data_IF_310680203197
#
_entry.id   IF_310680203197
#
_cell.length_a   1.000
_cell.length_b   1.000
_cell.length_c   1.000
_cell.angle_alpha   90.00
_cell.angle_beta   90.00
_cell.angle_gamma   90.00
#
_symmetry.space_group_name_H-M   'P 1'
#
loop_
_entity.id
_entity.type
_entity.pdbx_description
1 polymer ?
#
# COMPACT_ATOMS: atom_id res chain seq x y z
N UNK A 1 -11.57 -3.41 -17.62
CA UNK A 1 -12.23 -2.22 -17.14
C UNK A 1 -13.70 -1.60 -18.31
N UNK A 2 -14.64 -1.14 -17.75
CA UNK A 2 -15.92 -0.71 -18.46
C UNK A 2 -16.68 0.09 -17.45
N UNK A 3 -17.80 0.38 -18.47
CA UNK A 3 -18.84 1.27 -17.43
C UNK A 3 -20.02 0.68 -17.55
N UNK A 4 -20.74 0.80 -16.89
CA UNK A 4 -22.18 0.48 -16.46
C UNK A 4 -23.11 1.83 -16.57
N UNK A 5 -23.64 2.27 -17.46
CA UNK A 5 -23.79 3.44 -16.94
C UNK A 5 -23.52 4.51 -16.63
N UNK A 6 -23.63 5.68 -15.07
CA UNK A 6 -22.36 6.28 -15.09
C UNK A 6 -21.34 5.92 -14.10
N UNK A 7 -21.55 4.88 -13.87
CA UNK A 7 -20.50 4.22 -13.10
C UNK A 7 -19.41 3.04 -13.79
N UNK A 8 -18.08 4.04 -13.27
CA UNK A 8 -16.90 3.15 -14.45
C UNK A 8 -16.29 2.33 -13.43
N UNK A 9 -16.21 0.94 -13.68
CA UNK A 9 -15.38 -0.13 -13.26
C UNK A 9 -14.13 -0.78 -13.94
N UNK A 10 -13.38 -1.18 -12.50
CA UNK A 10 -12.13 -2.18 -13.27
C UNK A 10 -11.89 -2.95 -12.55
N UNK A 11 -11.06 -4.12 -12.73
CA UNK A 11 -10.82 -5.42 -12.22
C UNK A 11 -9.41 -5.43 -12.99
N UNK A 12 -8.51 -5.60 -11.97
CA UNK A 12 -7.19 -6.11 -12.07
C UNK A 12 -6.73 -7.31 -11.72
N UNK A 13 -6.19 -9.03 -12.39
CA UNK A 13 -5.55 -9.78 -11.59
C UNK A 13 -4.02 -9.36 -11.88
N UNK A 14 -3.37 -9.60 -10.49
CA UNK A 14 -1.87 -9.21 -10.97
C UNK A 14 -1.35 -10.57 -10.31
N UNK A 15 0.26 -10.81 -10.70
CA UNK A 15 1.22 -11.02 -9.92
C UNK A 15 2.66 -10.30 -10.04
N UNK A 16 3.17 -10.16 -8.64
CA UNK A 16 3.92 -8.98 -9.02
C UNK A 16 4.72 -9.07 -8.26
N UNK A 17 6.13 -9.51 -7.89
CA UNK A 17 7.19 -9.13 -6.96
C UNK A 17 6.90 -7.61 -5.83
N UNK A 18 7.21 -7.94 -4.42
CA UNK A 18 6.96 -6.84 -3.73
C UNK A 18 8.52 -6.11 -3.82
N UNK A 19 8.25 -4.96 -3.62
CA UNK A 19 9.98 -4.06 -3.57
C UNK A 19 10.17 -3.32 -2.25
N UNK A 20 9.57 -3.58 -1.17
CA UNK A 20 9.64 -2.90 -0.18
C UNK A 20 10.94 -2.83 0.50
N UNK A 21 12.05 -3.93 0.00
CA UNK A 21 13.32 -3.96 0.72
C UNK A 21 13.62 -4.74 -0.20
N UNK A 22 15.18 -5.16 -0.09
CA UNK A 22 15.82 -6.33 -1.31
C UNK A 22 15.72 -7.71 -1.00
N UNK A 23 15.15 -7.46 0.26
CA UNK A 23 15.45 -8.92 0.77
C UNK A 23 13.25 -9.50 0.66
N UNK A 24 12.65 -8.40 0.51
CA UNK A 24 11.33 -8.85 -0.01
C UNK A 24 11.59 -8.55 -1.50
N UNK A 25 12.19 -8.00 -2.22
CA UNK A 25 12.11 -8.11 -3.71
C UNK A 25 13.17 -8.92 -4.21
N UNK A 26 14.38 -9.39 -3.74
CA UNK A 26 15.61 -10.15 -4.15
C UNK A 26 16.03 -11.70 -3.33
N UNK A 27 15.10 -11.69 -2.11
CA UNK A 27 15.81 -12.71 -1.37
C UNK A 27 17.15 -12.08 -0.69
N UNK A 28 17.42 -13.35 0.50
CA UNK A 28 18.38 -13.01 0.98
C UNK A 28 19.04 -14.63 1.35
N UNK A 29 20.55 -14.62 1.61
CA UNK A 29 20.90 -15.89 2.19
C UNK A 29 21.51 -15.68 3.53
N UNK A 30 20.72 -17.08 4.38
CA UNK A 30 21.38 -16.61 5.77
C UNK A 30 22.67 -16.58 5.53
N UNK A 31 23.51 -16.25 7.11
CA UNK A 31 24.74 -15.80 6.65
C UNK A 31 25.45 -17.03 7.66
N UNK A 32 24.62 -17.77 8.43
CA UNK A 32 24.76 -18.56 9.63
C UNK A 32 24.44 -20.18 9.51
N UNK A 33 23.08 -20.07 8.43
CA UNK A 33 23.04 -21.56 7.73
C UNK A 33 22.64 -21.78 6.28
N UNK A 34 23.10 -20.72 5.65
CA UNK A 34 23.21 -20.74 4.02
C UNK A 34 21.98 -20.78 3.62
N UNK A 35 20.78 -20.55 4.49
CA UNK A 35 19.36 -20.61 3.47
C UNK A 35 19.23 -19.85 3.05
N UNK A 36 18.64 -20.21 1.96
CA UNK A 36 17.59 -18.84 1.02
C UNK A 36 16.35 -18.17 2.13
N UNK A 37 16.31 -17.07 1.86
CA UNK A 37 14.60 -16.85 2.21
C UNK A 37 14.08 -15.20 1.89
N UNK A 38 12.67 -14.90 1.55
CA UNK A 38 12.36 -14.10 1.11
C UNK A 38 11.94 -13.62 -1.05
N UNK A 39 12.03 -12.59 -1.50
CA UNK A 39 11.54 -13.17 -2.60
C UNK A 39 9.79 -13.00 -2.55
N UNK A 40 9.17 -12.17 -2.04
CA UNK A 40 8.05 -12.02 -1.90
C UNK A 40 6.88 -11.46 -3.00
N UNK A 41 6.42 -12.30 -3.66
CA UNK A 41 5.15 -12.18 -4.59
C UNK A 41 3.97 -11.92 -4.27
N UNK A 42 3.10 -10.84 -4.66
CA UNK A 42 1.55 -10.48 -3.94
C UNK A 42 0.74 -11.18 -5.68
N UNK A 43 -0.07 -12.11 -5.48
CA UNK A 43 -0.92 -12.68 -6.10
C UNK A 43 -2.39 -12.31 -6.00
N UNK A 44 -3.04 -11.61 -6.75
CA UNK A 44 -4.42 -11.49 -6.29
C UNK A 44 -5.18 -10.48 -7.22
N UNK A 45 -6.12 -9.97 -6.99
CA UNK A 45 -6.88 -9.04 -7.90
C UNK A 45 -7.46 -7.43 -7.05
N UNK A 46 -8.00 -6.75 -7.67
CA UNK A 46 -8.64 -5.48 -7.30
C UNK A 46 -9.33 -5.04 -7.91
N UNK A 47 -10.83 -4.98 -7.42
CA UNK A 47 -11.96 -3.81 -8.12
C UNK A 47 -11.77 -2.42 -7.82
N UNK A 48 -12.00 -1.94 -8.65
CA UNK A 48 -12.35 -0.56 -8.47
C UNK A 48 -13.28 0.02 -9.22
N UNK A 49 -14.12 0.79 -8.56
CA UNK A 49 -15.67 1.62 -8.80
C UNK A 49 -15.09 3.49 -9.14
N UNK A 50 -15.79 4.07 -9.57
CA UNK A 50 -15.87 4.98 -9.78
C UNK A 50 -17.03 5.56 -10.43
N UNK A 51 -17.37 7.06 -9.77
CA UNK A 51 -18.44 7.68 -10.52
C UNK A 51 -18.36 9.23 -10.57
N UNK A 52 -18.44 9.41 -11.59
CA UNK A 52 -18.31 11.12 -11.75
C UNK A 52 -18.92 11.32 -13.27
N UNK A 53 -20.00 11.96 -12.94
CA UNK A 53 -21.00 12.64 -14.04
C UNK A 53 -20.50 13.99 -15.09
N UNK A 54 -18.89 13.95 -14.86
CA UNK A 54 -18.70 15.67 -15.74
C UNK A 54 -19.21 16.70 -14.29
N UNK A 55 -19.71 16.67 -13.32
CA UNK A 55 -19.86 17.48 -12.42
C UNK A 55 -18.93 17.89 -11.79
N UNK A 56 -19.36 18.78 -10.81
CA UNK A 56 -18.74 19.08 -9.26
C UNK A 56 -18.12 18.30 -8.86
N UNK A 57 -18.86 17.11 -8.43
CA UNK A 57 -18.23 15.69 -7.71
C UNK A 57 -17.97 14.76 -8.37
N UNK A 58 -17.44 13.77 -7.55
CA UNK A 58 -17.25 12.56 -7.77
C UNK A 58 -16.51 11.60 -6.72
N UNK A 59 -16.62 10.18 -6.50
CA UNK A 59 -16.61 9.52 -6.28
C UNK A 59 -15.83 8.23 -6.59
N UNK A 60 -15.03 7.66 -6.15
CA UNK A 60 -13.96 6.27 -6.11
C UNK A 60 -13.83 5.63 -4.81
N UNK A 61 -14.27 4.29 -5.05
CA UNK A 61 -13.65 3.23 -4.34
C UNK A 61 -13.32 1.55 -5.02
N UNK A 62 -12.17 1.43 -4.28
CA UNK A 62 -11.60 -0.04 -4.76
C UNK A 62 -11.09 -0.88 -3.75
N UNK A 63 -11.37 -2.24 -3.52
CA UNK A 63 -11.36 -2.96 -2.95
C UNK A 63 -9.96 -4.59 -3.29
N UNK A 64 -9.05 -4.50 -2.72
CA UNK A 64 -8.32 -5.28 -3.49
C UNK A 64 -7.64 -6.49 -2.11
N UNK A 65 -7.74 -7.93 -2.49
CA UNK A 65 -6.91 -8.89 -1.98
C UNK A 65 -5.82 -9.95 -2.55
N UNK A 66 -4.79 -9.86 -2.13
CA UNK A 66 -3.94 -10.48 -2.16
C UNK A 66 -3.07 -11.73 -1.41
N UNK A 67 -2.85 -12.77 -2.24
CA UNK A 67 -1.45 -13.64 -1.47
C UNK A 67 -0.26 -13.36 -1.34
N UNK A 68 0.55 -13.30 -0.59
CA UNK A 68 1.62 -12.79 -0.20
C UNK A 68 2.26 -14.16 0.13
N UNK A 69 3.90 -14.68 -0.95
CA UNK A 69 4.22 -15.95 -1.09
C UNK A 69 5.88 -15.73 -0.98
N UNK A 70 6.91 -16.06 -0.77
CA UNK A 70 7.59 -15.68 -0.36
C UNK A 70 8.82 -17.10 -0.53
N UNK A 71 9.89 -17.28 -0.43
CA UNK A 71 10.86 -18.61 0.06
C UNK A 71 11.56 -18.55 1.30
N UNK A 72 10.79 -19.23 2.11
CA UNK A 72 10.85 -19.67 3.28
C UNK A 72 11.06 -18.60 4.09
N UNK A 73 9.40 -17.80 4.14
CA UNK A 73 8.65 -16.99 4.57
C UNK A 73 7.64 -17.33 4.92
N UNK A 74 7.04 -17.10 5.70
CA UNK A 74 5.38 -17.46 6.46
C UNK A 74 4.50 -17.09 5.01
N UNK A 75 3.87 -17.82 5.25
CA UNK A 75 2.11 -16.98 4.28
C UNK A 75 1.79 -15.86 4.96
N UNK A 76 1.15 -14.78 4.09
CA UNK A 76 0.73 -14.00 4.49
C UNK A 76 -0.45 -13.83 2.94
N UNK A 77 -1.61 -12.62 4.24
CA UNK A 77 -2.60 -12.12 3.07
C UNK A 77 -2.97 -10.40 3.41
N UNK A 78 -3.36 -9.83 2.08
CA UNK A 78 -3.29 -8.65 2.50
C UNK A 78 -4.64 -8.45 1.66
N UNK A 79 -5.77 -7.57 2.36
CA UNK A 79 -7.05 -7.06 2.33
C UNK A 79 -6.71 -5.70 2.19
N UNK A 80 -6.91 -4.84 1.15
CA UNK A 80 -7.19 -3.35 1.07
C UNK A 80 -8.46 -2.82 0.65
N UNK A 81 -8.71 -1.57 1.31
CA UNK A 81 -10.26 -0.91 0.94
C UNK A 81 -9.35 0.41 0.70
N UNK A 82 -9.84 1.26 -0.14
CA UNK A 82 -9.70 2.74 -0.51
C UNK A 82 -10.93 3.31 -1.12
N UNK A 83 -11.27 4.43 -0.47
CA UNK A 83 -12.54 5.34 -1.15
C UNK A 83 -11.89 6.76 -1.06
N UNK A 84 -12.38 7.53 -2.00
CA UNK A 84 -12.30 8.84 -2.25
C UNK A 84 -13.55 9.75 -2.48
N UNK A 85 -13.79 10.43 -2.29
CA UNK A 85 -14.47 11.95 -2.97
C UNK A 85 -13.86 13.11 -2.73
N UNK A 86 -14.13 13.88 -4.30
CA UNK A 86 -13.43 15.35 -4.74
C UNK A 86 -14.53 15.97 -4.98
N UNK A 87 -14.49 17.47 -4.66
CA UNK A 87 -15.26 18.36 -4.98
C UNK A 87 -14.66 19.18 -5.61
N UNK A 88 -14.87 20.09 -7.25
CA UNK A 88 -14.62 20.55 -8.26
C UNK A 88 -14.61 21.79 -7.65
N UNK A 89 -14.15 22.70 -7.02
CA UNK A 89 -14.21 24.29 -6.35
C UNK A 89 -14.35 25.01 -7.90
N UNK A 90 -13.27 24.92 -8.89
CA UNK A 90 -12.67 25.84 -9.94
C UNK A 90 -12.89 24.66 -11.39
N UNK A 91 -13.61 24.46 -12.36
CA UNK A 91 -13.52 24.07 -13.47
C UNK A 91 -13.12 25.05 -14.72
N UNK A 92 -12.26 25.71 -14.51
CA UNK A 92 -12.13 26.74 -16.19
C UNK A 92 -11.28 25.56 -17.29
N UNK A 93 -11.29 26.40 -18.14
CA UNK A 93 -10.28 26.03 -19.74
C UNK A 93 -8.90 26.24 -18.83
N UNK A 94 -8.17 27.09 -18.31
CA UNK A 94 -7.00 27.43 -17.95
C UNK A 94 -6.58 27.18 -16.24
N UNK A 95 -7.86 27.11 -15.35
CA UNK A 95 -8.32 26.86 -13.78
C UNK A 95 -8.52 25.57 -13.34
N UNK A 96 -8.04 25.15 -12.74
CA UNK A 96 -8.57 24.27 -11.45
C UNK A 96 -8.35 23.91 -10.48
N UNK A 97 -9.37 23.79 -9.56
CA UNK A 97 -9.02 23.81 -8.06
C UNK A 97 -10.07 22.58 -7.34
N UNK A 98 -9.45 21.25 -6.76
CA UNK A 98 -9.47 20.67 -6.55
C UNK A 98 -9.84 19.88 -4.95
N UNK A 99 -10.52 19.89 -4.13
CA UNK A 99 -10.32 19.33 -2.91
C UNK A 99 -10.95 18.20 -2.85
N UNK A 100 -10.59 17.03 -1.54
CA UNK A 100 -11.44 15.73 -1.54
C UNK A 100 -11.07 15.60 -0.19
N UNK A 101 -11.91 13.79 0.37
CA UNK A 101 -11.47 13.28 1.51
C UNK A 101 -11.05 11.91 0.87
N UNK A 102 -10.34 11.58 1.66
CA UNK A 102 -10.09 10.15 0.84
C UNK A 102 -9.30 9.21 2.28
N UNK A 103 -10.02 8.11 2.14
CA UNK A 103 -10.06 6.96 3.33
C UNK A 103 -9.32 5.66 2.79
N UNK A 104 -8.42 5.49 3.47
CA UNK A 104 -7.22 3.88 3.02
C UNK A 104 -7.57 3.36 4.64
N UNK A 105 -7.95 1.46 3.89
CA UNK A 105 -7.82 0.62 5.24
C UNK A 105 -7.19 -0.58 4.98
N UNK A 106 -5.98 -1.15 5.36
CA UNK A 106 -5.51 -2.42 4.90
C UNK A 106 -5.30 -3.08 6.25
N UNK A 107 -5.11 -4.17 5.89
CA UNK A 107 -5.31 -5.38 6.55
C UNK A 107 -4.25 -6.64 6.30
N UNK A 108 -3.17 -6.83 7.38
CA UNK A 108 -2.48 -8.29 6.61
C UNK A 108 -2.64 -9.03 8.10
N UNK A 109 -3.06 -10.48 7.68
CA UNK A 109 -3.01 -11.56 8.69
C UNK A 109 -1.77 -11.70 9.56
N UNK A 110 -0.66 -11.10 9.35
CA UNK A 110 0.54 -11.74 9.91
C UNK A 110 1.17 -10.38 9.76
N UNK A 111 2.23 -9.83 10.59
CA UNK A 111 3.16 -9.22 10.99
C UNK A 111 4.61 -9.60 10.26
N UNK A 112 5.11 -9.47 9.67
CA UNK A 112 6.27 -9.70 8.61
C UNK A 112 7.71 -8.94 8.34
N UNK A 113 7.42 -7.91 9.20
CA UNK A 113 8.20 -6.81 8.65
C UNK A 113 9.89 -6.97 8.88
N UNK A 114 10.11 -7.91 9.50
CA UNK A 114 11.51 -8.32 10.61
C UNK A 114 12.49 -9.17 9.18
N UNK A 115 13.59 -8.97 9.13
CA UNK A 115 14.40 -9.52 8.78
C UNK A 115 15.47 -10.69 9.17
N UNK A 116 14.43 -11.42 9.80
CA UNK A 116 15.20 -12.75 10.41
C UNK A 116 14.44 -13.76 9.27
N UNK A 117 14.99 -14.92 9.48
CA UNK A 117 14.34 -15.90 8.36
C UNK A 117 12.70 -16.14 9.25
N UNK A 118 12.12 -16.60 7.65
CA UNK A 118 10.60 -16.84 7.94
C UNK A 118 9.96 -14.92 8.15
N UNK A 119 10.64 -14.13 8.00
CA UNK A 119 9.96 -12.77 7.97
C UNK A 119 10.30 -12.79 6.61
N UNK A 120 9.30 -11.22 6.08
CA UNK A 120 9.36 -10.92 4.72
C UNK A 120 10.10 -9.71 4.30
N UNK A 121 10.26 -8.94 5.65
CA UNK A 121 10.81 -7.30 5.24
C UNK A 121 10.23 -6.56 4.71
N UNK A 122 8.93 -6.34 4.41
CA UNK A 122 7.89 -5.64 4.14
C UNK A 122 6.87 -5.56 5.37
N UNK A 123 6.44 -4.08 5.26
CA UNK A 123 5.33 -3.50 6.21
C UNK A 123 4.31 -4.04 5.94
N UNK A 124 3.74 -4.36 7.32
CA UNK A 124 2.56 -5.63 7.21
C UNK A 124 1.68 -5.06 8.67
N UNK A 125 1.39 -3.76 8.45
CA UNK A 125 0.55 -4.00 10.00
C UNK A 125 -0.97 -4.92 9.68
N UNK A 126 -0.99 -5.30 10.87
CA UNK A 126 -2.75 -6.49 10.89
C UNK A 126 -3.25 -5.37 10.82
N UNK A 127 -3.36 -4.28 10.82
CA UNK A 127 -4.68 -3.12 10.63
C UNK A 127 -3.81 -1.56 10.57
N UNK A 128 -4.21 -0.86 9.49
CA UNK A 128 -4.06 0.11 8.93
C UNK A 128 -5.26 1.03 8.41
N UNK A 129 -4.79 2.39 9.38
CA UNK A 129 -6.34 2.89 8.72
C UNK A 129 -6.13 4.21 8.07
N UNK A 130 -6.05 5.23 7.10
CA UNK A 130 -5.79 6.63 7.24
C UNK A 130 -6.70 7.43 6.86
N UNK A 131 -7.15 8.33 6.90
CA UNK A 131 -7.66 9.88 6.70
C UNK A 131 -6.99 10.90 6.25
N UNK A 132 -7.40 11.64 4.77
CA UNK A 132 -6.25 12.28 4.21
C UNK A 132 -7.84 13.39 3.74
N UNK A 133 -7.31 14.83 3.56
CA UNK A 133 -7.77 15.75 2.69
C UNK A 133 -6.96 16.50 1.53
N UNK A 134 -6.87 15.68 0.25
CA UNK A 134 -6.28 16.33 -0.44
C UNK A 134 -6.54 17.78 -0.93
N UNK A 135 -5.85 18.03 -1.84
CA UNK A 135 -6.19 19.57 -2.79
C UNK A 135 -5.17 20.06 -3.53
N UNK A 136 -5.62 20.03 -4.75
CA UNK A 136 -5.23 20.30 -5.95
C UNK A 136 -5.39 21.78 -6.68
N UNK A 137 -4.62 22.48 -7.10
CA UNK A 137 -4.44 23.47 -8.00
C UNK A 137 -3.74 23.65 -9.18
N UNK A 138 -4.25 23.82 -10.34
CA UNK A 138 -3.88 23.49 -11.27
C UNK A 138 -4.45 24.83 -12.45
N UNK A 139 -3.71 25.49 -13.23
CA UNK A 139 -3.28 26.25 -13.71
C UNK A 139 -2.17 26.23 -15.31
N UNK A 140 -2.73 26.86 -16.25
CA UNK A 140 -2.31 26.66 -17.70
C UNK A 140 -3.08 28.23 -18.51
N UNK A 141 -1.51 28.23 -19.15
CA UNK A 141 -1.84 29.66 -20.09
C UNK A 141 -1.00 28.75 -21.46
N UNK A 142 -0.94 29.38 -22.71
CA UNK A 142 -0.28 29.35 -23.67
C UNK A 142 1.42 28.44 -23.37
N UNK A 143 2.01 29.27 -22.76
CA UNK A 143 3.40 29.43 -22.21
C UNK A 143 3.77 28.12 -21.43
N UNK A 144 3.13 28.47 -19.88
CA UNK A 144 3.15 27.59 -18.90
C UNK A 144 2.51 27.30 -18.48
N UNK A 145 2.36 25.92 -17.22
CA UNK A 145 1.83 25.59 -16.50
C UNK A 145 1.93 25.32 -15.30
N UNK A 146 1.49 25.24 -14.33
CA UNK A 146 1.22 25.34 -12.79
C UNK A 146 0.13 24.08 -12.07
N UNK A 147 0.85 23.07 -11.45
CA UNK A 147 0.30 21.99 -10.89
C UNK A 147 0.50 22.31 -9.02
N UNK A 148 -0.25 22.58 -8.19
CA UNK A 148 0.40 22.57 -6.81
C UNK A 148 -0.85 21.45 -6.21
N UNK A 149 0.03 20.34 -5.34
CA UNK A 149 -0.98 19.50 -4.78
C UNK A 149 -0.50 19.37 -3.36
N UNK A 150 -1.36 19.45 -2.40
CA UNK A 150 -1.05 19.00 -1.27
C UNK A 150 -2.06 18.44 -0.17
N UNK A 151 -1.80 17.56 0.57
CA UNK A 151 -2.50 17.09 1.51
C UNK A 151 -2.32 16.69 3.22
N UNK A 152 -3.50 16.68 3.46
CA UNK A 152 -3.37 16.45 5.33
C UNK A 152 -3.80 15.32 5.75
N UNK A 153 -3.52 14.74 6.90
CA UNK A 153 -3.87 13.35 6.73
C UNK A 153 -3.21 12.53 8.04
N UNK A 154 -4.46 11.92 9.04
CA UNK A 154 -3.97 11.52 10.02
C UNK A 154 -3.92 9.54 9.56
N UNK A 155 -2.90 8.94 10.40
CA UNK A 155 -3.12 7.52 10.33
C UNK A 155 -2.49 6.76 11.70
N UNK A 156 -3.32 5.34 11.69
CA UNK A 156 -3.18 4.84 12.54
C UNK A 156 -2.75 3.23 11.98
N UNK A 157 -1.76 3.03 12.52
CA UNK A 157 -1.30 1.35 12.51
C UNK A 157 -1.46 0.48 13.74
N UNK A 158 -1.48 -0.16 13.95
CA UNK A 158 -1.65 -1.31 15.03
C UNK A 158 -0.73 -2.69 14.29
N UNK A 159 -0.07 -3.34 14.77
CA UNK A 159 0.64 -4.75 14.74
C UNK A 159 0.97 -5.03 15.62
N UNK A 160 0.56 -6.76 15.77
CA UNK A 160 -0.02 -7.83 17.11
C UNK A 160 1.14 -8.93 16.85
N UNK A 161 0.94 -9.65 17.58
CA UNK A 161 1.96 -11.22 17.23
C UNK A 161 1.69 -11.90 16.41
N UNK A 162 2.54 -12.23 15.62
CA UNK A 162 2.60 -13.37 14.76
C UNK A 162 3.23 -14.32 14.68
N UNK A 163 2.68 -15.27 14.50
CA UNK A 163 2.35 -17.02 14.43
C UNK A 163 3.19 -17.42 13.09
N UNK A 164 4.83 -17.60 12.73
CA UNK A 164 5.23 -17.98 11.81
C UNK A 164 4.72 -19.38 11.54
N UNK A 165 4.31 -20.17 12.40
CA UNK A 165 4.39 -21.56 12.36
C UNK A 165 2.99 -21.85 12.56
N UNK A 166 2.25 -22.99 11.86
CA UNK A 166 3.03 -24.18 11.08
C UNK A 166 2.89 -23.65 9.27
N UNK A 167 3.53 -23.17 8.93
CA UNK A 167 3.44 -22.45 7.56
C UNK A 167 4.36 -23.59 6.86
N UNK A 168 3.57 -24.56 5.87
CA UNK A 168 4.16 -25.67 5.12
C UNK A 168 5.48 -25.67 4.31
N UNK A 169 5.61 -24.25 3.69
CA UNK A 169 6.67 -24.29 2.56
C UNK A 169 8.09 -23.74 4.01
N UNK A 170 7.79 -23.50 5.33
CA UNK A 170 9.17 -22.67 5.53
C UNK A 170 9.83 -24.23 6.45
N UNK A 171 10.85 -24.07 6.08
CA UNK A 171 11.92 -25.43 6.87
C UNK A 171 12.24 -25.23 8.67
N UNK A 172 10.95 -25.69 9.05
CA UNK A 172 11.07 -25.88 10.70
C UNK A 172 12.06 -26.40 11.13
N UNK A 173 13.21 -27.27 10.67
CA UNK A 173 14.34 -27.66 11.18
C UNK A 173 15.19 -26.96 10.95
N UNK A 174 15.41 -25.73 10.06
CA UNK A 174 15.90 -24.39 10.38
C UNK A 174 15.80 -23.58 11.22
N UNK A 175 14.66 -23.44 11.15
CA UNK A 175 13.59 -22.82 12.53
C UNK A 175 14.12 -23.14 13.95
N UNK A 176 13.89 -23.99 13.91
CA UNK A 176 14.34 -24.73 15.37
C UNK A 176 15.86 -24.80 15.89
N UNK A 177 16.56 -25.13 14.79
CA UNK A 177 18.42 -24.03 14.66
C UNK A 177 18.38 -22.96 15.03
N UNK A 178 17.74 -22.23 14.98
CA UNK A 178 17.62 -20.71 15.37
C UNK A 178 17.22 -20.87 16.35
N UNK A 179 17.26 -20.38 17.69
CA UNK A 179 16.33 -19.96 18.89
C UNK A 179 15.20 -18.45 18.33
N UNK A 180 14.89 -19.12 17.49
CA UNK A 180 13.94 -18.32 16.51
C UNK A 180 12.39 -18.31 17.45
N UNK A 181 12.51 -18.37 18.24
CA UNK A 181 11.41 -17.92 19.19
C UNK A 181 11.70 -16.74 20.53
N UNK A 182 12.80 -16.73 20.54
CA UNK A 182 13.14 -15.34 21.26
C UNK A 182 13.07 -14.17 20.45
N UNK A 183 13.67 -14.45 19.10
CA UNK A 183 13.92 -13.54 18.24
C UNK A 183 12.44 -13.29 17.85
N UNK A 184 11.70 -13.97 17.67
CA UNK A 184 10.45 -13.72 16.70
C UNK A 184 9.40 -13.21 17.59
N UNK A 185 9.46 -13.44 19.09
CA UNK A 185 8.78 -12.64 19.93
C UNK A 185 8.82 -11.40 20.49
N UNK A 186 10.43 -11.00 20.21
CA UNK A 186 10.91 -9.28 20.05
C UNK A 186 10.46 -8.76 19.29
N UNK A 187 10.57 -9.34 17.93
CA UNK A 187 10.28 -9.11 16.68
C UNK A 187 9.04 -8.38 16.73
N UNK A 188 7.71 -9.28 17.22
CA UNK A 188 6.73 -9.01 17.03
C UNK A 188 5.62 -8.74 17.92
N UNK A 189 6.06 -7.85 18.72
CA UNK A 189 5.41 -7.12 19.96
C UNK A 189 4.25 -6.37 19.27
N UNK A 190 3.76 -6.43 19.69
CA UNK A 190 2.43 -5.54 19.90
C UNK A 190 2.81 -4.49 19.86
N UNK A 191 2.44 -4.07 18.69
CA UNK A 191 2.67 -1.99 18.88
C UNK A 191 1.34 -1.74 17.97
N UNK A 192 1.31 0.00 18.28
CA UNK A 192 0.58 0.97 18.03
C UNK A 192 0.99 1.83 17.77
N UNK A 193 0.96 2.40 16.90
CA UNK A 193 1.50 3.64 15.88
C UNK A 193 -0.10 4.80 15.36
N UNK A 194 0.47 6.01 15.85
CA UNK A 194 -0.44 6.95 14.84
C UNK A 194 0.53 8.21 14.57
N UNK A 195 0.10 9.13 13.30
CA UNK A 195 0.47 10.64 13.25
C UNK A 195 -0.25 11.13 12.47
N UNK A 196 -0.07 12.32 12.54
CA UNK A 196 -0.24 13.29 10.90
C UNK A 196 0.59 13.48 10.25
N UNK A 197 0.50 13.29 9.20
CA UNK A 197 1.14 13.19 7.99
C UNK A 197 0.49 14.46 7.17
N UNK A 198 1.85 15.29 6.06
CA UNK A 198 1.34 16.62 5.02
C UNK A 198 2.33 15.49 4.14
N UNK A 199 1.92 16.18 2.86
CA UNK A 199 2.46 15.76 1.40
C UNK A 199 2.21 17.39 1.04
N UNK A 200 3.11 17.99 0.40
CA UNK A 200 3.20 19.02 -0.56
C UNK A 200 3.98 18.54 -2.04
N UNK A 201 3.84 18.79 -3.23
CA UNK A 201 4.23 18.57 -4.50
C UNK A 201 3.72 20.00 -5.51
N UNK A 202 4.76 20.75 -6.02
CA UNK A 202 4.72 21.92 -6.96
C UNK A 202 5.50 20.89 -8.37
N UNK A 203 4.71 21.52 -9.72
CA UNK A 203 5.37 20.93 -10.77
C UNK A 203 5.17 22.56 -11.53
N UNK A 204 6.19 22.77 -11.82
CA UNK A 204 5.94 23.92 -13.04
C UNK A 204 6.70 23.60 -14.51
N UNK A 205 5.95 24.38 -15.13
CA UNK A 205 6.48 23.86 -16.92
C UNK A 205 6.17 24.91 -17.53
N UNK A 206 7.24 25.10 -18.86
CA UNK A 206 7.38 26.11 -19.76
C UNK A 206 7.61 25.47 -21.20
N UNK A 207 6.38 26.05 -21.94
CA UNK A 207 6.39 24.92 -23.28
C UNK A 207 7.54 25.72 -24.33
N UNK A 208 8.19 25.23 -24.31
CA UNK A 208 9.62 25.20 -25.10
C UNK A 208 8.80 25.73 -26.74
N UNK A 209 8.46 26.49 -27.54
CA UNK A 209 8.51 26.65 -29.27
C UNK A 209 9.05 26.25 -30.14
#
# INVERSE_FOLDING_TARGET
>A
NGALGQVGWSLTASRRPMSNSLLTFAGARDPATGVRWGGVTANGGTLGLSWDQGGDNGVWASLGHHWLYGENVADNQRTRAMAGYYHRLVEKADERVRVGVTLMHWRHDKDLGGYSLGQGGYYSPQRYTSVGVPASYAWRNYDWSLLLEGSVGWSQAHSGRSRLYPDAHINHKVLAQYDVRSNIDAMNDASDSSGLGYRLRGLFERRLS
#
